data_IF_771408970799
#
_entry.id   IF_771408970799
#
_cell.length_a   1.000
_cell.length_b   1.000
_cell.length_c   1.000
_cell.angle_alpha   90.00
_cell.angle_beta   90.00
_cell.angle_gamma   90.00
#
_symmetry.space_group_name_H-M   'P 1'
#
loop_
_entity.id
_entity.type
_entity.pdbx_description
1 polymer ?
#
# COMPACT_ATOMS: atom_id res chain seq x y z
N UNK A 1 1.86 9.74 19.71
CA UNK A 1 2.01 9.50 18.71
C UNK A 1 2.08 9.94 17.67
N UNK A 2 3.32 10.28 16.72
CA UNK A 2 3.41 11.34 15.98
C UNK A 2 3.39 10.28 14.23
N UNK A 3 2.43 10.58 13.64
CA UNK A 3 2.26 10.11 12.29
C UNK A 3 2.47 10.95 11.10
N UNK A 4 3.32 10.24 9.96
CA UNK A 4 3.51 11.55 8.98
C UNK A 4 3.04 10.27 7.81
N UNK A 5 2.95 11.52 7.02
CA UNK A 5 2.53 10.78 5.26
C UNK A 5 3.28 11.45 4.27
N UNK A 6 3.86 10.48 3.79
CA UNK A 6 4.73 10.86 2.76
C UNK A 6 4.21 11.65 1.74
N UNK A 7 4.59 12.61 1.35
CA UNK A 7 4.23 13.81 0.40
C UNK A 7 5.42 13.30 -0.50
N UNK A 8 4.67 13.60 -1.55
CA UNK A 8 5.25 13.22 -3.21
C UNK A 8 4.52 13.80 -4.40
N UNK A 9 4.63 13.61 -5.67
CA UNK A 9 3.58 14.06 -6.60
C UNK A 9 2.64 13.00 -6.58
N UNK A 10 2.34 13.09 -5.77
CA UNK A 10 1.15 11.54 -5.98
C UNK A 10 -0.26 12.09 -5.38
N UNK A 11 -1.58 12.04 -5.55
CA UNK A 11 -2.39 12.05 -5.29
C UNK A 11 -3.26 10.81 -3.94
N UNK A 12 -4.39 11.39 -3.74
CA UNK A 12 -4.80 10.65 -2.83
C UNK A 12 -4.49 10.86 -1.14
N UNK A 13 -3.38 11.54 -1.14
CA UNK A 13 -3.01 12.17 0.11
C UNK A 13 -4.14 12.65 1.23
N UNK A 14 -4.88 13.49 0.67
CA UNK A 14 -5.85 13.87 1.15
C UNK A 14 -7.10 12.65 2.15
N UNK A 15 -7.65 11.71 1.23
CA UNK A 15 -8.34 10.74 1.34
C UNK A 15 -7.67 10.17 2.76
N UNK A 16 -6.64 9.51 2.93
CA UNK A 16 -5.66 9.51 3.91
C UNK A 16 -5.17 10.18 4.75
N UNK A 17 -5.17 11.38 4.77
CA UNK A 17 -5.65 12.21 6.06
C UNK A 17 -6.72 12.34 6.60
N UNK A 18 -7.78 12.30 5.86
CA UNK A 18 -8.99 12.33 6.04
C UNK A 18 -9.54 11.32 7.10
N UNK A 19 -9.30 10.23 6.61
CA UNK A 19 -9.35 8.63 7.06
C UNK A 19 -8.38 8.84 8.59
N UNK A 20 -7.72 9.08 8.83
CA UNK A 20 -6.84 9.45 10.10
C UNK A 20 -7.16 10.22 10.78
N UNK A 21 -7.66 11.65 10.26
CA UNK A 21 -8.71 12.09 11.09
C UNK A 21 -10.32 11.85 11.66
N UNK A 22 -10.64 11.05 11.09
CA UNK A 22 -11.52 10.12 11.49
C UNK A 22 -11.48 9.30 12.73
N UNK A 23 -10.58 8.83 13.04
CA UNK A 23 -9.57 8.18 13.80
C UNK A 23 -8.87 9.15 14.85
N UNK A 24 -9.47 10.30 15.15
CA UNK A 24 -8.58 11.27 15.93
C UNK A 24 -7.10 11.35 15.63
N UNK A 25 -6.66 11.49 14.36
CA UNK A 25 -5.22 11.64 14.37
C UNK A 25 -5.24 11.93 13.37
N UNK A 26 -4.31 13.51 13.75
CA UNK A 26 -3.85 14.32 12.75
C UNK A 26 -2.43 14.46 12.64
N UNK A 27 -1.96 13.75 11.06
CA UNK A 27 -0.76 13.62 10.23
C UNK A 27 0.18 14.26 9.90
N UNK A 28 1.04 14.50 9.74
CA UNK A 28 2.16 15.45 9.32
C UNK A 28 2.38 14.69 7.67
N UNK A 29 1.85 15.91 6.79
CA UNK A 29 1.77 15.48 5.64
C UNK A 29 3.39 16.34 5.11
N UNK A 30 4.54 15.57 4.36
CA UNK A 30 6.09 15.78 4.59
C UNK A 30 6.62 15.37 3.73
N UNK A 31 7.46 15.44 2.81
CA UNK A 31 8.45 15.30 2.54
C UNK A 31 9.99 15.65 3.13
N UNK A 32 10.00 15.89 4.02
CA UNK A 32 11.24 16.37 4.92
C UNK A 32 11.80 15.12 5.48
N UNK A 33 12.68 15.01 5.56
CA UNK A 33 13.83 13.54 5.49
C UNK A 33 13.52 13.22 7.37
N UNK A 34 13.82 14.49 7.86
CA UNK A 34 14.22 14.65 9.42
C UNK A 34 12.48 14.27 9.98
N UNK A 35 11.44 15.18 9.70
CA UNK A 35 10.47 15.17 10.20
C UNK A 35 9.85 13.06 9.90
N UNK A 36 10.10 12.68 8.35
CA UNK A 36 9.72 11.21 8.14
C UNK A 36 10.29 10.77 9.15
N UNK A 37 11.83 10.80 9.37
CA UNK A 37 12.61 10.37 10.06
C UNK A 37 12.32 9.65 11.79
N UNK A 38 11.80 11.16 12.46
CA UNK A 38 11.14 11.36 13.53
C UNK A 38 9.90 11.03 13.83
N UNK A 39 8.78 10.14 12.98
CA UNK A 39 8.16 9.82 13.09
C UNK A 39 7.94 8.46 13.43
N UNK A 40 6.78 7.98 14.96
CA UNK A 40 6.38 7.05 15.06
C UNK A 40 6.17 5.59 13.88
N UNK A 41 5.30 6.90 13.25
CA UNK A 41 4.56 5.95 11.87
C UNK A 41 5.11 6.45 10.88
N UNK A 42 4.86 5.52 9.43
CA UNK A 42 5.09 6.40 8.39
C UNK A 42 3.88 5.91 7.40
N UNK A 43 3.40 6.59 6.34
CA UNK A 43 2.19 6.02 5.45
C UNK A 43 2.87 6.31 4.38
N UNK A 44 3.22 5.38 3.46
CA UNK A 44 3.43 5.32 2.26
C UNK A 44 1.94 5.01 1.28
N UNK A 45 1.41 6.87 0.69
CA UNK A 45 0.09 5.95 -0.07
C UNK A 45 0.48 6.55 -1.53
N UNK A 46 -0.44 6.16 -2.32
CA UNK A 46 0.23 6.47 -3.84
C UNK A 46 -1.21 6.06 -4.70
N UNK A 47 -1.51 7.41 -5.55
CA UNK A 47 -2.36 6.76 -7.08
C UNK A 47 -1.48 7.37 -7.92
N UNK A 48 -1.32 6.92 -9.26
CA UNK A 48 -0.73 7.66 -10.20
C UNK A 48 -0.08 6.59 -10.95
N UNK A 49 1.36 6.68 -11.71
CA UNK A 49 2.53 5.97 -12.46
C UNK A 49 3.59 5.66 -11.65
N UNK A 50 3.97 3.75 -11.85
CA UNK A 50 4.89 3.63 -11.04
C UNK A 50 6.12 4.10 -11.40
N UNK A 51 6.57 4.29 -13.07
CA UNK A 51 8.12 5.20 -13.48
C UNK A 51 8.12 6.52 -13.13
N UNK A 52 6.83 7.65 -13.34
CA UNK A 52 6.98 8.72 -12.78
C UNK A 52 7.53 8.97 -11.70
N UNK A 53 6.89 8.40 -10.75
CA UNK A 53 7.01 7.86 -9.03
C UNK A 53 8.29 7.71 -8.81
N UNK A 54 8.62 6.78 -9.16
CA UNK A 54 9.87 6.64 -8.91
C UNK A 54 10.98 7.31 -9.10
N UNK A 55 10.96 8.32 -10.87
CA UNK A 55 12.12 9.37 -11.07
C UNK A 55 11.74 10.54 -10.09
N UNK A 56 10.65 10.51 -9.53
CA UNK A 56 10.77 11.70 -8.47
C UNK A 56 10.95 11.30 -7.34
N UNK A 57 10.89 10.33 -6.61
CA UNK A 57 11.86 9.65 -5.56
C UNK A 57 12.62 9.60 -5.69
N UNK A 58 13.62 8.59 -6.32
CA UNK A 58 15.31 9.26 -6.96
C UNK A 58 15.47 10.51 -6.90
N UNK A 59 14.74 11.72 -7.61
CA UNK A 59 15.57 12.92 -7.65
C UNK A 59 15.64 13.87 -6.11
N UNK A 60 14.38 13.31 -5.25
CA UNK A 60 14.53 13.66 -4.23
C UNK A 60 15.27 13.03 -3.19
N UNK A 61 15.82 11.81 -3.21
CA UNK A 61 16.75 11.00 -2.14
C UNK A 61 15.45 10.81 -1.43
N UNK A 62 14.01 10.11 -1.77
CA UNK A 62 13.53 9.71 -0.74
C UNK A 62 12.77 8.44 -1.02
N UNK A 63 13.80 7.61 -1.90
CA UNK A 63 13.82 6.21 -2.40
C UNK A 63 14.60 5.82 -1.00
N UNK A 64 15.79 6.28 -1.01
CA UNK A 64 16.73 5.65 0.02
C UNK A 64 16.26 5.65 1.28
N UNK A 65 16.08 7.27 1.66
CA UNK A 65 15.15 7.48 2.72
C UNK A 65 13.80 6.40 3.21
N UNK A 66 13.11 5.95 2.57
CA UNK A 66 11.60 5.01 2.96
C UNK A 66 12.52 3.31 2.53
N UNK A 67 13.32 3.07 2.29
CA UNK A 67 14.46 2.12 2.24
C UNK A 67 14.62 1.57 3.58
N UNK A 68 15.32 3.19 4.39
CA UNK A 68 15.92 2.84 5.91
C UNK A 68 15.22 3.12 7.01
N UNK A 69 13.74 3.81 6.60
CA UNK A 69 12.95 3.74 8.03
C UNK A 69 13.07 2.37 8.87
N UNK A 70 13.05 2.54 10.35
CA UNK A 70 13.05 1.61 11.26
C UNK A 70 11.61 1.53 11.84
N UNK A 71 10.79 2.21 11.89
CA UNK A 71 9.20 2.47 12.71
C UNK A 71 8.56 2.14 11.30
N UNK A 72 7.06 1.34 12.13
CA UNK A 72 6.47 0.83 10.79
C UNK A 72 5.83 1.44 9.72
N UNK A 73 6.24 1.10 8.54
CA UNK A 73 5.67 2.01 7.00
C UNK A 73 4.64 1.08 6.88
N UNK A 74 3.58 1.83 5.88
CA UNK A 74 2.39 1.55 5.44
C UNK A 74 2.18 2.02 4.12
N UNK A 75 2.93 1.39 2.85
CA UNK A 75 2.61 1.30 1.52
C UNK A 75 0.72 1.11 1.59
N UNK A 76 0.46 1.67 0.91
CA UNK A 76 -0.94 2.03 -0.20
C UNK A 76 -1.18 2.33 -1.31
N UNK A 77 -1.63 1.14 -2.40
CA UNK A 77 -1.48 0.97 -3.33
C UNK A 77 -0.42 1.18 -4.54
N UNK A 78 -0.20 2.44 -4.91
CA UNK A 78 0.79 2.07 -5.43
C UNK A 78 2.06 2.85 -5.00
N UNK A 79 1.57 3.02 -3.73
CA UNK A 79 3.04 2.81 -2.45
C UNK A 79 3.42 1.67 -2.27
N UNK A 80 2.25 0.46 -2.15
CA UNK A 80 2.81 -0.92 -2.07
C UNK A 80 3.51 -1.57 -3.14
N UNK A 81 3.10 -1.18 -4.46
CA UNK A 81 3.73 -1.12 -5.67
C UNK A 81 5.54 -0.87 -5.96
N UNK A 82 5.30 0.64 -5.56
CA UNK A 82 7.16 0.96 -5.37
C UNK A 82 7.72 0.43 -4.28
N UNK A 83 7.33 -0.36 -2.89
CA UNK A 83 7.67 -0.78 -2.09
C UNK A 83 8.45 -2.27 -3.01
N UNK A 84 8.02 -2.77 -3.87
CA UNK A 84 8.58 -4.44 -4.76
C UNK A 84 9.76 -3.70 -5.53
N UNK A 85 10.34 -5.03 -5.88
CA UNK A 85 11.64 -5.36 -6.73
C UNK A 85 11.09 -4.72 -7.80
N UNK A 86 10.46 -4.74 -8.71
CA UNK A 86 10.19 -4.13 -10.23
C UNK A 86 8.92 -4.19 -10.13
N UNK A 87 8.58 -3.43 -11.22
CA UNK A 87 6.98 -2.74 -11.78
C UNK A 87 6.83 -2.72 -13.64
N UNK A 88 6.00 -3.93 -14.11
CA UNK A 88 5.51 -3.81 -15.88
C UNK A 88 4.66 -2.58 -15.77
N UNK A 89 4.53 -1.68 -14.56
CA UNK A 89 4.08 -0.10 -15.25
C UNK A 89 5.01 0.71 -15.50
N UNK A 90 5.37 1.15 -15.93
CA UNK A 90 6.57 1.91 -16.63
C UNK A 90 7.88 1.01 -17.10
N UNK A 91 7.58 -0.44 -16.52
CA UNK A 91 9.15 -1.07 -16.73
C UNK A 91 10.43 -0.56 -15.73
N UNK A 92 9.66 -0.17 -14.63
CA UNK A 92 11.06 0.36 -13.97
C UNK A 92 11.04 -0.21 -12.78
N UNK A 93 12.62 0.32 -11.92
CA UNK A 93 13.01 -1.00 -10.84
C UNK A 93 12.71 0.22 -9.82
N UNK A 94 12.04 -0.75 -8.73
CA UNK A 94 11.30 0.16 -7.71
C UNK A 94 12.50 -0.28 -6.04
N UNK A 95 11.30 -0.18 -5.38
CA UNK A 95 13.05 0.24 -3.80
C UNK A 95 13.36 -0.98 -3.58
N UNK A 96 12.61 -2.13 -3.79
CA UNK A 96 13.47 -3.62 -3.89
C UNK A 96 13.03 -3.85 -2.23
N UNK A 97 12.13 -3.42 -1.34
CA UNK A 97 12.00 -4.02 -0.05
C UNK A 97 11.24 -5.22 0.23
N UNK A 98 10.12 -5.70 -0.64
CA UNK A 98 9.74 -6.89 -1.26
C UNK A 98 10.45 -7.16 -2.25
N UNK A 99 10.88 -8.27 -2.37
CA UNK A 99 11.68 -8.99 -3.59
C UNK A 99 10.95 -9.55 -4.46
N UNK A 100 9.89 -9.41 -4.73
CA UNK A 100 8.72 -9.61 -6.04
C UNK A 100 8.70 -8.88 -6.72
N UNK A 101 7.81 -9.15 -7.90
CA UNK A 101 7.32 -8.08 -9.18
C UNK A 101 6.11 -7.74 -9.21
N UNK A 102 5.51 -6.50 -9.79
CA UNK A 102 4.28 -6.22 -9.90
C UNK A 102 4.20 -6.90 -11.66
N UNK A 103 3.00 -7.35 -11.92
CA UNK A 103 2.49 -7.95 -13.25
C UNK A 103 1.24 -7.09 -13.15
N UNK A 104 1.17 -7.29 -14.58
CA UNK A 104 -0.18 -6.20 -15.47
C UNK A 104 -0.71 -7.62 -15.20
N UNK A 105 -2.57 -7.27 -15.12
CA UNK A 105 -3.71 -7.80 -15.28
C UNK A 105 -3.69 -8.48 -16.78
N UNK A 106 -3.92 -9.60 -16.93
CA UNK A 106 -4.59 -10.56 -18.88
C UNK A 106 -5.51 -10.64 -18.53
N UNK A 107 -6.50 -10.13 -18.91
CA UNK A 107 -7.78 -10.61 -19.30
C UNK A 107 -7.69 -12.44 -19.90
N UNK A 108 -8.67 -13.72 -19.41
CA UNK A 108 -8.25 -14.85 -20.10
C UNK A 108 -9.75 -14.94 -20.51
N UNK A 109 -10.86 -14.05 -19.93
CA UNK A 109 -12.35 -14.27 -20.59
C UNK A 109 -12.74 -12.79 -21.10
N UNK A 110 -13.98 -12.91 -21.22
CA UNK A 110 -14.62 -11.90 -21.54
C UNK A 110 -15.05 -10.63 -21.37
N UNK A 111 -15.57 -11.28 -19.82
CA UNK A 111 -15.90 -11.11 -18.72
C UNK A 111 -15.12 -9.81 -17.25
N UNK A 112 -13.31 -10.77 -17.80
CA UNK A 112 -12.49 -10.23 -16.95
C UNK A 112 -12.11 -8.44 -17.70
N UNK A 113 -12.39 -7.86 -17.33
CA UNK A 113 -12.26 -6.31 -16.69
C UNK A 113 -10.85 -5.90 -15.94
N UNK A 114 -9.85 -5.02 -16.96
CA UNK A 114 -8.77 -4.14 -15.99
C UNK A 114 -9.06 -3.12 -16.47
N UNK A 115 -9.30 -2.08 -15.37
CA UNK A 115 -8.78 -2.37 -14.25
C UNK A 115 -9.65 -3.17 -12.99
N UNK A 116 -9.11 -3.91 -12.39
CA UNK A 116 -9.86 -4.68 -11.05
C UNK A 116 -10.43 -3.20 -10.29
N UNK A 117 -11.37 -2.66 -10.44
CA UNK A 117 -12.23 -1.72 -9.88
C UNK A 117 -13.84 -2.43 -8.95
N UNK A 118 -13.40 -2.09 -7.41
CA UNK A 118 -14.50 -2.20 -7.04
C UNK A 118 -14.54 -2.65 -6.01
N UNK A 119 -15.67 -3.47 -4.63
CA UNK A 119 -15.26 -4.24 -3.94
C UNK A 119 -15.11 -5.50 -3.91
N UNK A 120 -14.07 -6.22 -2.92
CA UNK A 120 -13.75 -7.73 -3.12
C UNK A 120 -13.71 -7.84 -2.17
N UNK A 121 -13.21 -9.34 -1.75
CA UNK A 121 -13.25 -9.61 -0.22
C UNK A 121 -11.23 -10.03 0.00
N UNK A 122 -10.91 -9.94 0.88
CA UNK A 122 -10.03 -10.60 1.41
C UNK A 122 -9.72 -11.54 2.28
N UNK A 123 -8.89 -13.10 2.18
CA UNK A 123 -8.77 -13.90 2.93
C UNK A 123 -7.37 -14.29 2.88
N UNK A 124 -7.68 -15.39 3.60
CA UNK A 124 -6.24 -15.86 4.79
C UNK A 124 -5.44 -15.11 5.06
N UNK A 125 -5.37 -14.27 5.86
CA UNK A 125 -4.77 -13.25 6.31
C UNK A 125 -3.55 -13.68 7.71
N UNK A 126 -2.31 -13.06 7.64
CA UNK A 126 -1.64 -13.54 8.24
C UNK A 126 -0.86 -12.01 8.64
N UNK A 127 -1.50 -10.89 9.01
CA UNK A 127 -0.22 -10.03 9.72
C UNK A 127 -1.35 -9.25 10.76
N UNK A 128 -0.42 -8.46 11.40
CA UNK A 128 -1.20 -7.85 12.68
C UNK A 128 -1.97 -7.05 12.32
N UNK A 129 -1.87 -6.33 10.75
CA UNK A 129 -3.00 -5.48 9.81
C UNK A 129 -4.13 -6.10 10.00
N UNK A 130 -4.49 -7.11 10.09
CA UNK A 130 -5.78 -7.98 10.44
C UNK A 130 -6.04 -8.76 11.34
N UNK A 131 -5.48 -8.20 12.54
CA UNK A 131 -6.10 -8.89 14.11
C UNK A 131 -7.12 -8.26 13.87
N UNK A 132 -7.84 -9.49 14.70
CA UNK A 132 -9.54 -9.57 15.21
C UNK A 132 -10.31 -9.54 13.60
N UNK A 133 -10.02 -10.17 12.50
CA UNK A 133 -10.69 -10.56 11.33
C UNK A 133 -10.63 -11.89 11.21
N UNK A 134 -12.17 -12.33 11.65
CA UNK A 134 -12.37 -14.02 11.67
C UNK A 134 -12.70 -14.41 10.52
N UNK A 135 -13.50 -13.56 9.48
CA UNK A 135 -13.92 -13.79 8.38
C UNK A 135 -13.78 -13.05 6.97
N UNK A 136 -14.19 -13.60 5.96
CA UNK A 136 -13.67 -12.35 4.64
C UNK A 136 -14.72 -11.46 5.03
N UNK A 137 -13.63 -10.46 4.96
CA UNK A 137 -13.84 -8.79 4.85
C UNK A 137 -13.59 -7.95 3.20
N UNK A 138 -14.67 -7.71 2.90
CA UNK A 138 -14.63 -6.27 1.60
C UNK A 138 -13.96 -5.00 1.46
N UNK A 139 -13.26 -5.06 0.83
CA UNK A 139 -12.38 -4.19 1.44
C UNK A 139 -12.27 -3.41 -0.80
N UNK A 140 -11.64 -1.94 -0.89
CA UNK A 140 -12.16 -1.11 -2.41
C UNK A 140 -11.06 -1.53 -2.81
N UNK A 141 -11.06 -1.66 -4.50
CA UNK A 141 -9.49 -1.81 -5.50
C UNK A 141 -9.82 -0.98 -6.44
N UNK A 142 -8.66 -0.65 -6.67
CA UNK A 142 -8.54 -0.03 -8.60
C UNK A 142 -6.86 0.07 -8.80
N UNK A 143 -7.20 -0.90 -9.87
CA UNK A 143 -5.47 -1.45 -9.94
C UNK A 143 -5.71 -2.49 -11.11
N UNK A 144 -4.92 -1.92 -11.82
CA UNK A 144 -4.57 -2.30 -12.91
C UNK A 144 -3.38 -3.80 -13.11
N UNK A 145 -2.55 -3.55 -11.98
CA UNK A 145 -1.40 -4.34 -11.79
C UNK A 145 -1.29 -4.69 -10.62
N UNK A 146 -0.95 -6.29 -10.42
CA UNK A 146 -0.48 -6.85 -8.71
C UNK A 146 0.63 -7.28 -9.00
N UNK A 147 0.88 -7.89 -7.48
CA UNK A 147 1.60 -9.11 -6.92
C UNK A 147 1.03 -10.55 -6.94
N UNK A 148 1.71 -10.99 -7.81
CA UNK A 148 1.04 -12.82 -7.42
C UNK A 148 1.57 -13.15 -6.09
N UNK A 149 1.19 -14.29 -5.08
CA UNK A 149 1.02 -14.52 -4.29
C UNK A 149 2.71 -15.38 -3.36
N UNK A 150 3.20 -15.15 -2.85
CA UNK A 150 4.40 -15.09 -2.43
C UNK A 150 5.12 -15.27 -0.91
N UNK A 151 6.44 -15.32 -0.56
CA UNK A 151 6.33 -15.61 0.99
C UNK A 151 6.07 -14.20 1.49
N UNK A 152 5.87 -12.91 1.09
CA UNK A 152 5.88 -11.75 1.88
C UNK A 152 3.75 -11.46 2.45
N UNK A 153 3.31 -12.20 1.29
CA UNK A 153 1.69 -12.48 1.27
C UNK A 153 0.99 -12.25 2.18
N UNK A 154 0.57 -10.89 2.85
CA UNK A 154 -0.12 -11.08 3.98
C UNK A 154 -1.64 -10.92 3.97
N UNK A 155 -1.90 -10.84 2.98
CA UNK A 155 -3.42 -11.50 2.39
C UNK A 155 -3.44 -11.53 0.88
N UNK A 156 -4.80 -12.58 0.95
CA UNK A 156 -4.96 -12.73 -0.57
C UNK A 156 -6.32 -12.06 -1.12
N UNK A 157 -6.56 -12.02 -2.45
CA UNK A 157 -7.67 -11.78 -3.14
C UNK A 157 -8.10 -12.82 -4.59
N UNK A 158 -9.18 -13.17 -4.86
CA UNK A 158 -9.31 -13.92 -6.14
C UNK A 158 -9.77 -12.91 -6.85
N UNK A 159 -9.11 -12.73 -8.27
CA UNK A 159 -9.85 -12.05 -9.34
C UNK A 159 -9.47 -12.33 -10.78
N UNK A 160 -8.87 -11.93 -11.53
CA UNK A 160 -8.51 -12.91 -12.55
C UNK A 160 -7.84 -14.27 -12.45
N UNK A 161 -7.48 -14.18 -11.48
CA UNK A 161 -6.61 -14.99 -10.55
C UNK A 161 -6.20 -14.82 -9.00
N UNK A 162 -5.67 -15.76 -8.49
CA UNK A 162 -5.38 -15.21 -6.70
C UNK A 162 -4.06 -14.60 -7.04
N UNK A 163 -4.29 -13.48 -5.87
CA UNK A 163 -2.78 -12.77 -5.75
C UNK A 163 -2.92 -12.26 -4.04
N UNK A 164 -2.02 -11.49 -4.16
CA UNK A 164 -1.73 -10.50 -3.00
C UNK A 164 -1.92 -9.58 -2.95
N UNK A 165 -3.02 -9.38 -2.13
CA UNK A 165 -3.82 -8.01 -1.60
C UNK A 165 -3.33 -7.27 -0.66
N UNK A 166 -2.60 -7.89 0.48
CA UNK A 166 -1.35 -7.46 1.48
C UNK A 166 -0.03 -8.13 1.12
N UNK A 167 0.82 -7.15 1.15
CA UNK A 167 2.15 -7.66 1.78
C UNK A 167 2.75 -7.54 2.91
N UNK A 168 3.49 -8.30 3.92
CA UNK A 168 4.38 -8.23 5.28
C UNK A 168 5.85 -8.39 5.28
N UNK A 169 6.56 -7.25 5.24
CA UNK A 169 8.32 -7.77 5.84
C UNK A 169 8.51 -6.91 7.18
N UNK A 170 9.69 -7.20 7.86
CA UNK A 170 9.89 -6.79 8.98
C UNK A 170 8.98 -5.43 9.40
N UNK A 171 9.77 -4.34 9.31
CA UNK A 171 8.67 -3.20 9.64
C UNK A 171 7.52 -2.49 8.20
N UNK A 172 7.54 -3.07 7.42
CA UNK A 172 6.67 -2.76 5.85
C UNK A 172 5.65 -3.73 5.85
N UNK A 173 4.67 -2.95 5.73
CA UNK A 173 3.23 -3.25 5.84
C UNK A 173 2.82 -2.53 4.47
N UNK A 174 2.07 -3.48 3.64
CA UNK A 174 1.69 -2.42 2.28
C UNK A 174 0.19 -3.33 2.01
N UNK A 175 -0.96 -2.75 1.17
CA UNK A 175 -1.97 -2.98 0.99
C UNK A 175 -2.23 -2.44 -0.49
N UNK A 176 -2.45 -3.53 -1.56
CA UNK A 176 -3.43 -3.10 -2.66
C UNK A 176 -4.43 -2.37 -2.82
N UNK A 177 -5.73 -2.49 -2.24
CA UNK A 177 -6.17 -1.76 -1.66
C UNK A 177 -6.57 -0.69 -1.11
N UNK A 178 -7.71 0.27 -0.92
CA UNK A 178 -7.48 1.77 -0.72
C UNK A 178 -8.41 1.52 1.21
N UNK A 179 -7.61 1.04 1.82
CA UNK A 179 -8.19 0.98 3.77
C UNK A 179 -9.10 2.35 3.62
N UNK A 180 -8.20 3.46 3.37
CA UNK A 180 -9.18 4.66 3.27
C UNK A 180 -10.73 5.34 2.62
N UNK A 181 -10.49 4.15 1.62
CA UNK A 181 -12.29 3.78 0.92
C UNK A 181 -12.75 2.70 1.31
N UNK A 182 -12.11 1.54 2.11
CA UNK A 182 -12.67 0.43 2.80
C UNK A 182 -13.69 0.22 3.65
N UNK A 183 -14.12 1.59 4.34
CA UNK A 183 -15.44 1.75 5.23
C UNK A 183 -14.91 1.08 7.06
N UNK A 184 -15.96 0.51 7.02
CA UNK A 184 -15.05 -0.21 8.75
C UNK A 184 -14.17 -0.93 8.61
N UNK A 185 -14.02 -1.70 7.66
CA UNK A 185 -13.01 -2.90 7.46
C UNK A 185 -11.90 -1.63 7.07
N UNK A 186 -11.78 -0.50 6.43
CA UNK A 186 -10.54 0.07 6.32
C UNK A 186 -10.35 0.72 7.66
N UNK A 187 -11.10 1.14 8.27
CA UNK A 187 -10.73 2.03 9.85
C UNK A 187 -10.42 1.08 10.56
N UNK A 188 -10.61 -0.21 10.55
CA UNK A 188 -10.34 -1.15 11.47
C UNK A 188 -8.44 -1.76 11.40
N UNK A 189 -8.21 -1.59 10.21
CA UNK A 189 -7.19 -2.37 9.53
C UNK A 189 -6.19 -0.64 9.56
N UNK A 190 -6.48 0.16 9.07
CA UNK A 190 -5.58 1.64 10.08
C UNK A 190 -5.39 2.08 11.49
N UNK A 191 -6.50 1.37 12.36
CA UNK A 191 -6.23 1.37 13.53
C UNK A 191 -5.31 0.21 13.90
N UNK A 192 -5.37 -0.92 13.54
CA UNK A 192 -4.14 -2.00 13.75
C UNK A 192 -2.97 -1.44 13.56
N UNK A 193 -2.90 -1.13 12.28
CA UNK A 193 -1.82 0.01 12.13
C UNK A 193 -0.77 0.90 13.14
N UNK A 194 -1.71 1.68 13.39
CA UNK A 194 -1.43 2.75 14.10
C UNK A 194 -1.18 1.93 15.48
N UNK A 195 -1.50 0.70 16.04
CA UNK A 195 -1.42 0.35 17.64
C UNK A 195 -0.18 -0.57 17.03
N UNK A 196 0.42 -1.02 15.78
CA UNK A 196 2.00 -1.88 15.50
C UNK A 196 3.06 -1.36 16.99
#
# INVERSE_FOLDING_TARGET
>A
MKVAVVKYNAGNIRSVDYALKRLGVEAVITADKEELQSADKVIFPGVGEAETTMNHLKATGLDELIKNLRQPVFGICLGRQLMCRYSEEGEVDCLNIFDVDVKRFVPQKHEDKVPHMGWNTIGKTNSKLFEGFTEEEFVYFVHSFYVPTCDFTAATTDYIHPFSAALHKDNFYATQFHPEKSGKTGEKILTNFLNL
#
